data_IF_194911028601
#
_entry.id   IF_194911028601
#
_cell.length_a   1.000
_cell.length_b   1.000
_cell.length_c   1.000
_cell.angle_alpha   90.00
_cell.angle_beta   90.00
_cell.angle_gamma   90.00
#
_symmetry.space_group_name_H-M   'P 1'
#
loop_
_entity.id
_entity.type
_entity.pdbx_description
1 polymer ?
#
# COMPACT_ATOMS: atom_id res chain seq x y z
N UNK A 1 48.03 -22.17 20.70
CA UNK A 1 47.05 -21.50 19.72
C UNK A 1 45.89 -22.19 19.47
N UNK A 2 45.33 -23.94 19.88
CA UNK A 2 44.54 -24.01 19.81
C UNK A 2 43.12 -23.24 20.61
N UNK A 3 43.82 -23.27 21.94
CA UNK A 3 42.60 -22.34 22.67
C UNK A 3 41.74 -20.99 22.57
N UNK A 4 42.86 -20.23 21.53
CA UNK A 4 42.53 -19.19 20.89
C UNK A 4 41.23 -19.23 20.10
N UNK A 5 42.14 -20.10 18.94
CA UNK A 5 41.28 -20.45 17.96
C UNK A 5 39.51 -21.41 18.04
N UNK A 6 39.52 -21.86 19.31
CA UNK A 6 37.97 -22.55 19.90
C UNK A 6 37.33 -21.34 20.58
N UNK A 7 38.14 -20.24 21.40
CA UNK A 7 37.25 -19.19 21.43
C UNK A 7 36.98 -18.40 20.44
N UNK A 8 37.06 -18.02 19.40
CA UNK A 8 37.03 -17.28 18.10
C UNK A 8 35.98 -18.04 17.34
N UNK A 9 36.19 -19.08 17.50
CA UNK A 9 34.62 -20.23 17.01
C UNK A 9 33.54 -20.13 17.77
N UNK A 10 33.66 -20.05 19.55
CA UNK A 10 32.66 -19.91 19.72
C UNK A 10 31.93 -18.72 19.59
N UNK A 11 32.39 -17.81 19.81
CA UNK A 11 32.26 -16.37 19.64
C UNK A 11 31.43 -16.05 18.44
N UNK A 12 32.36 -16.35 17.37
CA UNK A 12 31.26 -16.43 15.87
C UNK A 12 30.29 -17.19 15.99
N UNK A 13 29.93 -18.39 16.59
CA UNK A 13 28.95 -18.89 17.07
C UNK A 13 27.52 -18.52 17.44
N UNK A 14 28.14 -17.62 18.56
CA UNK A 14 27.52 -16.95 19.65
C UNK A 14 26.79 -15.14 18.90
N UNK A 15 27.46 -14.87 17.71
CA UNK A 15 27.42 -13.79 17.05
C UNK A 15 26.14 -14.19 15.65
N UNK A 16 26.24 -16.06 15.78
CA UNK A 16 25.47 -16.23 14.34
C UNK A 16 24.22 -16.46 14.80
N UNK A 17 24.01 -16.55 15.77
CA UNK A 17 22.71 -16.86 17.04
C UNK A 17 21.88 -15.76 16.89
N UNK A 18 23.03 -14.50 17.05
CA UNK A 18 22.94 -13.28 17.86
C UNK A 18 21.85 -12.85 16.86
N UNK A 19 21.65 -13.00 15.42
CA UNK A 19 20.82 -12.55 14.01
C UNK A 19 19.36 -13.36 14.60
N UNK A 20 18.64 -13.30 15.00
CA UNK A 20 17.34 -13.42 15.42
C UNK A 20 16.64 -13.82 13.77
N UNK A 21 15.57 -14.34 13.51
CA UNK A 21 15.06 -14.29 12.35
C UNK A 21 13.98 -12.63 11.52
N UNK A 22 14.94 -12.91 10.64
CA UNK A 22 13.66 -11.84 10.63
C UNK A 22 12.53 -12.02 9.60
N UNK A 23 11.86 -12.00 10.55
CA UNK A 23 10.27 -12.52 10.00
C UNK A 23 9.84 -11.61 9.04
N UNK A 24 9.57 -12.69 7.89
CA UNK A 24 9.13 -12.66 6.86
C UNK A 24 7.65 -12.04 7.08
N UNK A 25 7.83 -10.91 6.90
CA UNK A 25 6.22 -9.92 7.04
C UNK A 25 6.17 -8.83 5.82
N UNK A 26 5.04 -8.77 5.22
CA UNK A 26 4.48 -7.71 4.86
C UNK A 26 3.04 -6.49 5.04
N UNK A 27 4.24 -5.67 5.00
CA UNK A 27 3.75 -4.61 5.40
C UNK A 27 3.08 -3.74 4.38
N UNK A 28 1.70 -3.75 4.73
CA UNK A 28 1.17 -2.70 3.67
C UNK A 28 0.75 -1.16 4.01
N UNK A 29 0.88 0.04 3.59
CA UNK A 29 0.60 1.01 3.83
C UNK A 29 -0.30 2.24 3.01
N UNK A 30 -0.82 2.90 3.12
CA UNK A 30 -1.56 3.54 2.76
C UNK A 30 -1.69 5.37 2.32
N UNK A 31 -1.39 5.68 1.47
CA UNK A 31 -0.67 7.16 1.40
C UNK A 31 -1.86 7.68 0.70
N UNK A 32 -1.72 9.14 1.13
CA UNK A 32 -2.33 10.14 -0.02
C UNK A 32 -1.29 11.82 -0.08
N UNK A 33 -1.91 12.25 -1.26
CA UNK A 33 -1.04 13.37 -1.04
C UNK A 33 -2.66 15.13 -0.53
N UNK A 34 -2.34 15.60 -0.27
CA UNK A 34 -3.48 16.68 0.00
C UNK A 34 -3.38 17.81 -1.35
N UNK A 35 -4.37 17.68 -1.75
CA UNK A 35 -4.89 18.22 -2.61
C UNK A 35 -4.54 17.77 -4.20
N UNK A 36 -5.07 18.81 -5.22
CA UNK A 36 -3.89 18.28 -6.63
C UNK A 36 -2.74 18.71 -6.93
N UNK A 37 -1.86 17.37 -7.44
CA UNK A 37 -0.90 18.29 -7.39
C UNK A 37 0.01 18.55 -8.83
N UNK A 38 0.68 19.55 -9.11
CA UNK A 38 1.04 19.70 -10.57
C UNK A 38 2.61 19.85 -10.48
N UNK A 39 3.17 19.49 -11.51
CA UNK A 39 4.93 19.46 -11.99
C UNK A 39 4.75 19.85 -13.83
N UNK A 40 5.16 21.14 -13.49
CA UNK A 40 5.24 21.66 -14.85
C UNK A 40 3.55 22.04 -15.73
N UNK A 41 2.78 21.17 -16.49
CA UNK A 41 2.32 21.36 -17.18
C UNK A 41 1.14 20.07 -16.50
N UNK A 42 1.91 19.17 -15.64
CA UNK A 42 1.31 17.92 -15.86
C UNK A 42 0.93 17.99 -14.25
N UNK A 43 -0.54 16.89 -14.23
CA UNK A 43 -1.22 16.72 -12.88
C UNK A 43 -0.76 15.65 -12.40
N UNK A 44 -0.16 15.60 -11.37
CA UNK A 44 0.16 13.96 -10.96
C UNK A 44 -0.92 13.07 -10.21
N UNK A 45 -0.82 12.34 -10.30
CA UNK A 45 -1.98 11.11 -10.00
C UNK A 45 -0.86 9.66 -10.03
N UNK A 46 -1.74 9.23 -8.98
CA UNK A 46 -2.54 8.66 -8.15
C UNK A 46 -2.60 9.61 -7.05
N UNK A 47 -3.77 10.39 -6.69
CA UNK A 47 -3.77 10.76 -5.11
C UNK A 47 -3.61 10.22 -4.18
N UNK A 48 -4.05 9.12 -4.38
CA UNK A 48 -4.04 7.77 -2.85
C UNK A 48 -3.65 6.41 -3.59
N UNK A 49 -2.82 5.86 -2.95
CA UNK A 49 -2.14 4.73 -3.18
C UNK A 49 -2.19 3.89 -2.35
N UNK A 50 -1.53 2.83 -2.17
CA UNK A 50 -1.43 1.65 -1.12
C UNK A 50 0.11 1.09 -1.83
N UNK A 51 0.80 0.69 -0.68
CA UNK A 51 2.25 0.38 -1.34
C UNK A 51 2.38 -1.03 -0.20
N UNK A 52 3.00 -2.21 -0.29
CA UNK A 52 3.26 -3.32 0.46
C UNK A 52 5.22 -3.52 0.21
N UNK A 53 5.17 -3.65 1.49
CA UNK A 53 7.00 -3.76 1.50
C UNK A 53 6.72 -5.03 2.73
N UNK A 54 8.42 -6.00 2.17
CA UNK A 54 8.95 -6.68 3.19
C UNK A 54 9.15 -8.09 2.48
N UNK A 55 8.66 -9.53 2.65
CA UNK A 55 9.09 -10.73 2.14
C UNK A 55 7.75 -11.44 2.23
N UNK A 56 7.76 -12.66 1.73
CA UNK A 56 6.97 -13.61 2.18
C UNK A 56 7.26 -14.39 2.72
N UNK A 57 6.26 -14.76 3.75
CA UNK A 57 6.76 -15.97 4.69
C UNK A 57 6.94 -17.31 4.02
N UNK A 58 6.34 -17.83 3.23
CA UNK A 58 6.12 -19.32 2.55
C UNK A 58 7.35 -19.52 1.62
N UNK A 59 7.88 -18.15 1.01
CA UNK A 59 8.67 -18.18 -0.39
C UNK A 59 10.03 -17.16 0.26
N UNK A 60 9.84 -16.62 0.97
CA UNK A 60 10.93 -15.63 1.42
C UNK A 60 11.09 -14.69 0.00
N UNK A 61 10.50 -14.41 -1.15
CA UNK A 61 10.46 -13.60 -1.94
C UNK A 61 10.54 -12.27 -1.72
N UNK A 62 11.34 -11.02 -1.56
CA UNK A 62 10.88 -9.82 -1.74
C UNK A 62 9.98 -9.01 -2.07
N UNK A 63 9.03 -8.57 -1.53
CA UNK A 63 8.10 -7.20 -1.16
C UNK A 63 7.89 -6.40 -1.53
N UNK A 64 8.34 -5.81 -3.28
CA UNK A 64 7.97 -4.00 -3.06
C UNK A 64 7.23 -3.65 -4.46
N UNK A 65 5.94 -3.16 -3.50
CA UNK A 65 5.05 -2.78 -5.12
C UNK A 65 4.02 -1.79 -4.11
N UNK A 66 3.55 -1.37 -5.57
CA UNK A 66 2.99 -0.02 -5.25
C UNK A 66 2.29 0.66 -6.25
N UNK A 67 0.99 0.54 -6.29
CA UNK A 67 -0.38 0.96 -6.84
C UNK A 67 -1.42 1.71 -6.79
N UNK A 68 -1.69 2.34 -7.39
CA UNK A 68 -2.68 3.20 -7.41
C UNK A 68 -4.13 4.03 -8.77
N UNK A 69 -5.12 4.12 -8.82
CA UNK A 69 -5.96 3.98 -9.54
C UNK A 69 -6.36 5.72 -10.16
N UNK A 70 -5.88 5.42 -11.37
CA UNK A 70 -6.29 6.81 -12.43
C UNK A 70 -6.83 6.50 -13.36
N UNK A 71 -7.00 7.71 -14.02
CA UNK A 71 -7.88 7.74 -15.40
C UNK A 71 -6.16 7.52 -16.86
N UNK A 72 -6.60 6.85 -17.53
CA UNK A 72 -5.31 6.48 -18.68
C UNK A 72 -4.91 8.46 -19.49
N UNK A 73 -5.71 8.62 -19.31
CA UNK A 73 -5.50 10.51 -20.05
C UNK A 73 -6.17 10.98 -18.82
N UNK A 74 -5.47 11.43 -17.80
CA UNK A 74 -6.20 12.54 -16.96
C UNK A 74 -5.44 13.93 -17.50
N UNK A 75 -7.46 14.51 -16.98
CA UNK A 75 -6.74 16.42 -17.38
C UNK A 75 -8.17 16.77 -16.81
N UNK A 76 -9.01 18.04 -16.85
CA UNK A 76 -10.10 18.63 -16.72
C UNK A 76 -10.50 18.47 -17.13
N UNK A 77 -11.25 17.50 -18.56
CA UNK A 77 -12.46 16.76 -19.00
C UNK A 77 -13.15 15.65 -17.88
N UNK A 78 -11.93 15.19 -17.12
CA UNK A 78 -12.31 14.35 -15.98
C UNK A 78 -13.75 14.75 -15.23
N UNK A 79 -13.82 16.05 -15.26
CA UNK A 79 -15.01 16.73 -14.40
C UNK A 79 -16.03 16.59 -15.10
N UNK A 80 -16.52 16.32 -16.20
CA UNK A 80 -17.20 16.28 -17.03
C UNK A 80 -17.47 14.86 -17.95
N UNK A 81 -17.04 13.69 -17.73
CA UNK A 81 -16.99 12.67 -18.46
C UNK A 81 -16.37 11.53 -17.57
N UNK A 82 -16.62 10.00 -17.94
CA UNK A 82 -16.15 8.79 -17.64
C UNK A 82 -15.59 8.55 -18.68
N UNK A 83 -14.47 7.71 -18.09
CA UNK A 83 -13.52 6.87 -19.17
C UNK A 83 -12.46 6.18 -18.71
N UNK A 84 -11.86 5.54 -19.28
CA UNK A 84 -10.74 3.87 -19.03
C UNK A 84 -9.39 4.42 -17.90
N UNK A 85 -9.76 3.42 -16.68
CA UNK A 85 -8.63 4.16 -15.66
C UNK A 85 -7.69 3.16 -16.44
N UNK A 86 -6.83 3.15 -15.57
CA UNK A 86 -5.35 2.02 -15.15
C UNK A 86 -4.89 1.96 -13.57
N UNK A 87 -4.45 0.78 -13.16
CA UNK A 87 -3.74 0.55 -11.79
C UNK A 87 -2.12 0.96 -12.64
N UNK A 88 -1.84 1.75 -12.06
CA UNK A 88 -0.14 2.45 -12.00
C UNK A 88 0.32 2.62 -10.88
N UNK A 89 2.01 2.15 -10.78
CA UNK A 89 2.93 2.32 -10.09
C UNK A 89 2.98 4.10 -10.01
N UNK A 90 2.65 5.03 -9.01
CA UNK A 90 3.27 6.22 -8.95
C UNK A 90 4.66 6.44 -9.22
N UNK A 91 5.01 7.53 -9.69
CA UNK A 91 6.24 8.17 -10.10
C UNK A 91 6.96 7.80 -8.50
N UNK A 92 8.31 7.33 -8.29
CA UNK A 92 9.12 7.00 -7.61
C UNK A 92 9.18 8.29 -6.34
N UNK A 93 9.53 9.61 -6.88
CA UNK A 93 9.62 10.84 -6.55
C UNK A 93 8.40 11.49 -5.69
N UNK A 94 7.38 10.83 -6.47
CA UNK A 94 5.89 11.71 -6.27
C UNK A 94 5.36 10.36 -4.99
N UNK A 95 5.69 9.51 -4.89
CA UNK A 95 5.13 8.31 -3.91
C UNK A 95 5.87 8.44 -2.31
N UNK A 96 7.35 9.46 -2.78
CA UNK A 96 7.91 9.68 -1.41
C UNK A 96 7.24 11.03 -1.24
N UNK A 97 6.98 11.55 -1.68
CA UNK A 97 6.18 12.64 -1.40
C UNK A 97 5.11 12.94 0.18
N UNK A 98 4.09 10.85 -0.29
CA UNK A 98 3.13 11.24 0.28
C UNK A 98 3.19 10.98 1.64
N UNK A 99 1.76 11.47 2.62
CA UNK A 99 1.35 11.26 3.67
C UNK A 99 1.03 9.81 4.03
N UNK A 100 1.25 8.88 4.88
CA UNK A 100 0.84 7.77 5.06
C UNK A 100 0.16 8.11 5.97
N UNK A 101 -1.14 7.61 6.15
CA UNK A 101 -1.93 7.29 6.81
C UNK A 101 -2.73 5.73 7.75
N UNK A 102 -2.25 4.39 7.22
CA UNK A 102 -2.54 3.45 7.76
C UNK A 102 -1.35 2.82 7.39
N UNK A 103 -0.73 1.75 8.51
CA UNK A 103 -0.07 0.46 8.11
C UNK A 103 -0.28 -0.53 8.68
N UNK A 104 -0.26 -1.55 8.27
CA UNK A 104 -0.34 -2.99 8.90
C UNK A 104 0.54 -4.21 8.30
N UNK A 105 0.65 -5.41 9.01
CA UNK A 105 1.52 -6.33 8.59
C UNK A 105 0.10 -7.30 8.16
N UNK A 106 0.17 -7.67 7.23
CA UNK A 106 -0.53 -8.68 6.33
C UNK A 106 -0.70 -10.39 6.46
N UNK A 107 -0.56 -11.02 6.04
CA UNK A 107 -0.35 -12.92 5.34
C UNK A 107 -0.20 -12.52 4.17
N UNK A 108 0.27 -13.42 3.62
CA UNK A 108 0.84 -13.64 2.05
C UNK A 108 -0.65 -14.13 1.38
N UNK A 109 -1.49 -14.74 2.02
CA UNK A 109 -2.68 -14.65 1.60
C UNK A 109 -3.59 -13.17 0.98
N UNK A 110 -3.30 -12.58 2.06
CA UNK A 110 -4.15 -11.13 2.08
C UNK A 110 -3.10 -10.38 0.88
N UNK A 111 -2.12 -10.70 1.03
CA UNK A 111 -1.07 -9.92 -0.15
C UNK A 111 -1.68 -10.15 -1.11
N UNK A 112 -1.32 -11.79 -1.89
CA UNK A 112 -1.85 -12.23 -3.11
C UNK A 112 -3.45 -11.87 -3.38
N UNK A 113 -4.53 -11.72 -2.42
CA UNK A 113 -6.07 -11.35 -2.94
C UNK A 113 -5.59 -9.71 -2.93
N UNK A 114 -4.77 -8.75 -1.99
CA UNK A 114 -4.77 -7.46 -2.14
C UNK A 114 -4.35 -7.49 -4.00
N UNK A 115 -3.39 -8.14 -4.39
CA UNK A 115 -2.49 -8.36 -6.10
C UNK A 115 -3.92 -8.63 -6.94
N UNK A 116 -4.30 -9.62 -6.81
CA UNK A 116 -5.21 -10.11 -7.28
C UNK A 116 -6.59 -8.80 -7.78
N UNK A 117 -6.60 -8.59 -6.78
CA UNK A 117 -8.01 -7.10 -6.60
C UNK A 117 -7.14 -6.26 -7.29
N UNK A 118 -6.30 -5.64 -7.37
CA UNK A 118 -5.48 -4.31 -8.41
C UNK A 118 -5.65 -5.16 -9.70
N UNK A 119 -5.31 -6.51 -10.06
CA UNK A 119 -5.52 -7.15 -11.62
C UNK A 119 -6.56 -6.54 -11.93
N UNK A 120 -7.92 -6.87 -11.04
CA UNK A 120 -9.06 -6.57 -11.70
C UNK A 120 -9.70 -5.24 -11.74
N UNK A 121 -9.20 -4.06 -10.93
CA UNK A 121 -9.16 -2.77 -11.06
C UNK A 121 -8.62 -2.28 -12.94
N UNK A 122 -7.60 -3.01 -12.95
CA UNK A 122 -7.29 -2.94 -14.46
C UNK A 122 -7.61 -3.67 -15.56
N UNK A 123 -8.47 -4.57 -15.38
CA UNK A 123 -9.10 -5.02 -16.04
C UNK A 123 -10.22 -4.85 -16.58
N UNK A 124 -10.84 -5.14 -17.43
CA UNK A 124 -11.96 -5.05 -18.99
C UNK A 124 -12.98 -4.39 -17.65
N UNK A 125 -13.76 -4.93 -16.93
CA UNK A 125 -14.43 -5.21 -15.77
C UNK A 125 -13.91 -3.78 -15.12
N UNK A 126 -13.31 -3.85 -14.34
CA UNK A 126 -12.76 -2.83 -13.32
C UNK A 126 -12.06 -1.72 -13.69
N UNK A 127 -11.71 -1.10 -14.84
CA UNK A 127 -11.17 -0.13 -15.61
C UNK A 127 -12.20 0.95 -15.74
N UNK A 128 -13.50 0.94 -15.47
CA UNK A 128 -13.68 2.52 -15.45
C UNK A 128 -13.75 3.55 -14.49
N UNK A 129 -12.94 4.33 -15.36
CA UNK A 129 -12.87 5.89 -14.59
C UNK A 129 -14.11 6.83 -14.18
N UNK A 130 -14.43 7.56 -13.15
CA UNK A 130 -14.90 8.64 -13.33
C UNK A 130 -14.92 9.03 -11.57
N UNK A 131 -14.04 10.31 -12.06
CA UNK A 131 -13.24 11.66 -10.66
C UNK A 131 -14.53 11.40 -9.90
N UNK A 132 -15.89 11.47 -10.25
CA UNK A 132 -16.76 11.81 -8.46
C UNK A 132 -17.09 10.06 -7.98
N UNK A 133 -17.19 9.22 -8.69
CA UNK A 133 -17.78 7.80 -8.12
C UNK A 133 -16.56 6.72 -7.77
N UNK A 134 -15.90 6.67 -9.12
CA UNK A 134 -15.05 5.62 -9.30
C UNK A 134 -13.62 6.05 -9.49
N UNK A 135 -12.73 6.61 -8.46
CA UNK A 135 -11.42 7.19 -8.47
C UNK A 135 -10.26 6.35 -7.39
N UNK A 136 -9.23 7.32 -7.16
CA UNK A 136 -8.18 6.65 -6.58
C UNK A 136 -8.60 6.39 -5.30
N UNK A 137 -9.82 6.95 -4.54
CA UNK A 137 -10.49 6.83 -3.22
C UNK A 137 -10.88 5.62 -3.30
N UNK A 138 -11.73 5.35 -4.20
CA UNK A 138 -13.04 3.92 -4.47
C UNK A 138 -11.65 3.00 -4.60
N UNK A 139 -10.77 3.02 -5.01
CA UNK A 139 -9.52 1.89 -5.58
C UNK A 139 -8.79 1.49 -3.65
N UNK A 140 -8.86 2.60 -2.83
CA UNK A 140 -7.86 2.80 -1.63
C UNK A 140 -8.95 1.65 -0.69
N UNK A 141 -10.10 2.01 -1.01
CA UNK A 141 -10.90 1.54 -0.15
C UNK A 141 -11.39 0.49 -0.27
N UNK A 142 -11.35 -0.27 -1.69
CA UNK A 142 -11.38 -1.64 -1.96
C UNK A 142 -10.43 -2.23 -1.34
N UNK A 143 -9.06 -1.76 -1.69
CA UNK A 143 -7.67 -2.09 -0.90
C UNK A 143 -8.01 -2.53 0.07
N UNK A 144 -8.14 -1.35 0.95
CA UNK A 144 -8.46 -1.72 2.45
C UNK A 144 -9.50 -2.67 3.25
N UNK A 145 -10.59 -2.80 2.16
CA UNK A 145 -11.70 -4.10 2.69
C UNK A 145 -11.47 -5.17 2.07
N UNK A 146 -10.28 -5.29 1.09
CA UNK A 146 -9.99 -6.81 0.70
C UNK A 146 -9.16 -7.38 1.98
N UNK A 147 -8.64 -6.46 2.48
CA UNK A 147 -7.55 -6.59 4.13
C UNK A 147 -8.15 -6.68 4.95
N UNK A 148 -9.66 -6.42 5.04
CA UNK A 148 -10.09 -6.28 6.54
C UNK A 148 -10.40 -5.26 7.11
N UNK A 149 -9.63 -4.08 6.76
CA UNK A 149 -9.72 -2.61 6.81
C UNK A 149 -11.73 -1.87 6.99
N UNK A 150 -11.86 -1.15 7.91
CA UNK A 150 -13.70 -0.76 7.50
C UNK A 150 -12.67 0.63 7.23
N UNK A 151 -13.75 1.56 6.00
CA UNK A 151 -13.85 2.41 5.07
C UNK A 151 -14.64 3.66 5.61
N UNK A 152 -14.22 4.36 6.06
CA UNK A 152 -14.89 6.13 5.46
C UNK A 152 -15.97 5.96 4.92
N UNK A 153 -16.57 7.01 4.77
CA UNK A 153 -17.99 6.99 3.82
C UNK A 153 -17.72 7.11 1.99
N UNK A 154 -18.11 6.60 1.11
CA UNK A 154 -18.23 6.93 0.11
C UNK A 154 -19.32 7.42 -0.86
N UNK A 155 -19.13 8.13 -2.11
CA UNK A 155 -17.85 8.72 -3.05
C UNK A 155 -17.54 9.99 -1.92
N UNK A 156 -16.35 10.02 -2.26
CA UNK A 156 -15.43 11.18 -2.12
C UNK A 156 -14.44 11.84 -2.87
N UNK A 157 -14.33 13.28 -2.68
CA UNK A 157 -13.33 13.91 -3.43
C UNK A 157 -12.01 14.38 -2.83
N UNK A 158 -12.07 14.24 -1.79
CA UNK A 158 -10.60 14.40 -0.59
C UNK A 158 -10.19 12.94 0.13
N UNK A 159 -9.08 12.49 -0.77
CA UNK A 159 -8.03 11.01 -0.22
C UNK A 159 -7.47 11.35 1.39
N UNK A 160 -7.14 12.64 1.32
CA UNK A 160 -6.47 12.36 2.48
C UNK A 160 -7.34 12.56 3.60
N UNK A 161 -8.68 13.52 3.94
CA UNK A 161 -9.57 13.39 4.81
C UNK A 161 -10.20 12.29 4.85
N UNK A 162 -10.54 11.15 3.35
CA UNK A 162 -11.00 10.13 3.57
C UNK A 162 -9.76 8.93 4.44
N UNK A 163 -8.90 8.99 4.09
CA UNK A 163 -7.68 8.18 4.94
C UNK A 163 -7.59 8.38 6.32
N UNK A 164 -7.77 9.62 6.67
CA UNK A 164 -8.15 10.57 8.05
C UNK A 164 -9.32 9.91 9.14
N UNK A 165 -10.49 9.78 8.50
CA UNK A 165 -11.64 9.18 8.84
C UNK A 165 -11.30 7.87 8.79
N UNK A 166 -10.66 6.91 7.60
CA UNK A 166 -10.75 5.63 7.66
C UNK A 166 -9.58 5.11 8.83
N UNK A 167 -8.52 5.99 9.35
CA UNK A 167 -7.80 5.57 10.14
C UNK A 167 -8.25 5.88 11.46
N UNK A 168 -9.64 6.98 11.50
CA UNK A 168 -10.23 6.84 12.88
C UNK A 168 -11.09 5.41 13.05
N UNK A 169 -11.22 4.80 12.16
CA UNK A 169 -12.41 3.36 12.03
C UNK A 169 -11.39 2.06 12.34
N UNK A 170 -10.06 2.29 12.22
CA UNK A 170 -8.80 1.66 12.28
C UNK A 170 -7.80 1.70 13.47
N UNK A 171 -8.12 2.26 14.74
CA UNK A 171 -7.11 2.58 15.46
C UNK A 171 -5.91 1.91 15.25
N UNK A 172 -6.36 0.48 15.40
CA UNK A 172 -4.85 -0.47 15.40
C UNK A 172 -4.01 -0.41 14.32
N UNK A 173 -4.28 0.41 13.16
CA UNK A 173 -3.30 0.04 11.76
C UNK A 173 -3.35 1.74 11.74
N UNK A 174 -3.79 2.77 12.32
CA UNK A 174 -3.80 3.89 11.90
C UNK A 174 -1.75 4.39 12.22
N UNK A 175 -1.29 5.15 11.27
CA UNK A 175 -0.12 5.46 11.07
C UNK A 175 0.62 6.17 12.71
N UNK A 176 1.88 5.95 12.71
CA UNK A 176 2.71 5.95 14.07
C UNK A 176 2.52 5.09 15.16
N UNK A 177 1.59 3.94 14.99
CA UNK A 177 1.15 3.08 15.83
C UNK A 177 2.23 1.61 15.61
N UNK A 178 2.80 0.94 16.77
CA UNK A 178 3.08 -0.20 16.05
C UNK A 178 2.52 -1.28 15.39
N UNK A 179 2.85 -1.65 13.85
CA UNK A 179 2.15 -2.39 13.61
C UNK A 179 1.60 -3.96 13.93
N UNK A 180 -0.10 -4.17 13.47
CA UNK A 180 -0.48 -5.10 14.29
C UNK A 180 -0.80 -6.40 13.24
N UNK A 181 -0.33 -7.61 13.38
CA UNK A 181 -0.46 -8.88 12.51
C UNK A 181 -1.47 -8.92 11.95
N UNK A 182 -2.45 -8.78 10.75
CA UNK A 182 -3.81 -9.47 10.65
C UNK A 182 -3.38 -10.50 9.78
N UNK A 183 -3.74 -11.75 10.56
CA UNK A 183 -3.18 -13.04 10.01
C UNK A 183 -4.24 -13.90 8.81
N UNK A 184 -5.62 -13.21 9.01
CA UNK A 184 -6.72 -13.61 8.13
C UNK A 184 -7.36 -12.61 7.42
N UNK A 185 -7.74 -12.87 5.80
CA UNK A 185 -8.57 -11.77 4.94
C UNK A 185 -9.68 -12.37 5.36
N UNK A 186 -10.92 -11.14 5.38
CA UNK A 186 -12.53 -11.61 5.11
C UNK A 186 -12.90 -12.79 4.02
#
# INVERSE_FOLDING_TARGET
MALRLSRVLILALLAALAGGPAWAAVTVTFYAHPGARIRGADLLFPHAYVQATGSLDDTGDPVEWTAGFTAKNPGPQLLFVSGKGAVLTPEARYAHEGRPYLSLTISDAAYRALRTRADWWNGPEGSLYELRRRNCITFVADMARTIGLRTAAEPSMKPGAFLEATAVLNPQAAWGRPPVIVTQPL
#
